data_IF_748103145426
#
_entry.id   IF_748103145426
#
_cell.length_a   1.000
_cell.length_b   1.000
_cell.length_c   1.000
_cell.angle_alpha   90.00
_cell.angle_beta   90.00
_cell.angle_gamma   90.00
#
_symmetry.space_group_name_H-M   'P 1'
#
loop_
_entity.id
_entity.type
_entity.pdbx_description
1 polymer ?
#
# COMPACT_ATOMS: atom_id res chain seq x y z
N UNK A 1 4.37 -18.83 15.08
CA UNK A 1 4.90 -17.52 15.60
C UNK A 1 3.32 -16.51 15.42
N UNK A 2 3.16 -15.51 16.71
CA UNK A 2 1.92 -14.97 16.82
C UNK A 2 1.86 -13.48 17.01
N UNK A 3 1.21 -12.50 16.60
CA UNK A 3 1.36 -11.15 16.49
C UNK A 3 0.40 -10.82 17.19
N UNK A 4 0.37 -10.11 18.72
CA UNK A 4 -0.58 -9.59 19.16
C UNK A 4 -1.17 -8.92 18.45
N UNK A 5 -3.12 -8.45 18.53
CA UNK A 5 -3.89 -7.91 18.22
C UNK A 5 -3.26 -6.01 18.05
N UNK A 6 -3.09 -5.84 19.44
CA UNK A 6 -2.48 -4.55 19.72
C UNK A 6 -1.53 -4.25 18.81
N UNK A 7 -0.71 -4.76 18.26
CA UNK A 7 0.17 -4.27 17.38
C UNK A 7 0.40 -4.28 16.05
N UNK A 8 -0.98 -5.00 15.68
CA UNK A 8 -1.15 -4.86 14.32
C UNK A 8 -2.90 -3.73 13.71
N UNK A 9 -3.35 -3.73 15.02
CA UNK A 9 -4.20 -2.14 15.10
C UNK A 9 -4.04 -1.30 15.01
N UNK A 10 -2.86 -1.39 16.27
CA UNK A 10 -2.62 0.74 16.84
C UNK A 10 -2.04 1.10 14.97
N UNK A 11 -1.71 0.47 14.29
CA UNK A 11 -0.83 1.05 13.44
C UNK A 11 0.17 1.78 13.44
N UNK A 12 1.56 0.90 13.19
CA UNK A 12 2.49 1.00 13.83
C UNK A 12 3.42 1.84 12.32
N UNK A 13 4.23 2.96 12.58
CA UNK A 13 5.03 3.49 11.52
C UNK A 13 6.40 2.55 10.96
N UNK A 14 6.38 1.50 11.79
CA UNK A 14 7.65 0.22 11.66
C UNK A 14 7.02 -0.85 10.87
N UNK A 15 7.08 -1.07 10.05
CA UNK A 15 6.77 -2.85 9.70
C UNK A 15 6.70 -3.69 10.67
N UNK A 16 5.66 -4.65 10.72
CA UNK A 16 5.98 -6.01 11.31
C UNK A 16 6.01 -6.70 10.88
N UNK A 17 7.78 -6.95 10.99
CA UNK A 17 8.35 -7.88 11.15
C UNK A 17 8.43 -9.53 11.55
N UNK A 18 8.21 -10.25 10.46
CA UNK A 18 8.44 -11.60 10.93
C UNK A 18 10.00 -12.65 10.15
N UNK A 19 10.63 -13.46 11.04
CA UNK A 19 11.68 -14.31 10.00
C UNK A 19 11.32 -15.96 10.77
N UNK A 20 12.15 -16.61 10.20
CA UNK A 20 12.13 -17.97 10.58
C UNK A 20 13.62 -18.57 10.36
N UNK A 21 14.06 -19.07 11.35
CA UNK A 21 15.47 -19.84 10.90
C UNK A 21 15.00 -21.32 10.58
N UNK A 22 15.68 -21.53 9.48
CA UNK A 22 16.09 -22.87 8.65
C UNK A 22 16.83 -23.63 8.67
N UNK A 23 17.31 -24.67 8.96
CA UNK A 23 18.79 -25.15 8.84
C UNK A 23 18.48 -26.07 7.42
N UNK A 24 19.76 -26.72 6.79
CA UNK A 24 19.78 -27.72 5.65
C UNK A 24 19.32 -29.05 6.61
N UNK A 25 19.10 -29.73 5.80
CA UNK A 25 18.76 -31.20 6.43
C UNK A 25 20.35 -32.09 6.13
N UNK A 26 20.76 -31.61 4.92
CA UNK A 26 22.18 -32.08 4.28
C UNK A 26 22.67 -31.11 3.95
N UNK A 27 24.40 -31.10 3.67
CA UNK A 27 24.73 -30.80 2.91
C UNK A 27 24.35 -30.82 1.46
N UNK A 28 23.98 -31.46 0.62
CA UNK A 28 23.46 -31.90 -0.62
C UNK A 28 22.04 -31.19 -1.25
N UNK A 29 21.55 -31.01 0.45
CA UNK A 29 20.26 -29.81 -0.14
C UNK A 29 20.62 -28.97 -0.76
N UNK A 30 20.11 -28.74 -1.88
CA UNK A 30 20.01 -27.63 -2.67
C UNK A 30 18.75 -26.49 -3.31
N UNK A 31 17.37 -27.32 -2.81
CA UNK A 31 16.33 -26.25 -2.95
C UNK A 31 15.83 -25.98 -1.11
N UNK A 32 14.88 -25.13 -1.76
CA UNK A 32 13.92 -24.86 -0.30
C UNK A 32 12.42 -25.08 -0.77
N UNK A 33 11.36 -25.22 -0.67
CA UNK A 33 10.20 -24.96 -1.26
C UNK A 33 9.37 -25.15 0.31
N UNK A 34 8.54 -24.21 0.75
CA UNK A 34 7.65 -24.09 1.81
C UNK A 34 6.05 -23.51 1.53
N UNK A 35 5.44 -23.73 2.52
CA UNK A 35 4.45 -22.86 2.48
C UNK A 35 4.34 -21.99 3.72
N UNK A 36 4.02 -20.89 3.51
CA UNK A 36 3.54 -20.01 4.39
C UNK A 36 2.80 -19.50 4.95
N UNK A 37 1.45 -19.76 6.17
CA UNK A 37 0.25 -19.34 6.22
C UNK A 37 0.51 -18.20 7.44
N UNK A 38 -0.02 -17.08 6.54
CA UNK A 38 -0.50 -15.91 7.80
C UNK A 38 -1.90 -15.88 7.67
N UNK A 39 -2.45 -15.89 8.93
CA UNK A 39 -3.61 -15.56 9.12
C UNK A 39 -4.36 -14.85 10.48
N UNK A 40 -5.22 -14.74 10.53
CA UNK A 40 -6.03 -13.79 11.58
C UNK A 40 -6.39 -14.87 12.28
N UNK A 41 -6.74 -15.21 13.51
CA UNK A 41 -7.60 -16.48 14.28
C UNK A 41 -9.13 -16.06 14.20
N UNK A 42 -9.84 -17.08 13.76
CA UNK A 42 -11.25 -17.01 13.14
C UNK A 42 -10.84 -15.95 11.75
N UNK A 43 -10.41 -15.75 10.93
CA UNK A 43 -10.57 -14.79 10.35
C UNK A 43 -9.51 -15.20 8.99
N UNK A 44 -9.36 -13.79 7.58
CA UNK A 44 -8.91 -14.41 6.46
C UNK A 44 -7.69 -15.48 6.60
N UNK A 45 -7.01 -15.87 6.05
CA UNK A 45 -6.26 -16.58 5.62
C UNK A 45 -5.54 -16.01 4.37
N UNK A 46 -3.88 -16.12 4.23
CA UNK A 46 -3.00 -15.86 2.79
C UNK A 46 -2.10 -16.98 3.30
N UNK A 47 -1.82 -17.79 2.10
CA UNK A 47 -0.86 -18.50 1.80
C UNK A 47 -0.12 -17.98 0.86
N UNK A 48 1.10 -18.65 1.43
CA UNK A 48 2.58 -17.77 0.10
C UNK A 48 3.31 -18.90 0.31
N UNK A 49 3.40 -20.02 -1.02
CA UNK A 49 4.21 -20.44 -1.32
C UNK A 49 5.76 -20.01 -1.85
N UNK A 50 6.68 -20.85 -1.10
CA UNK A 50 8.23 -20.39 -1.06
C UNK A 50 8.86 -21.43 -2.02
N UNK A 51 9.64 -21.13 -2.84
CA UNK A 51 10.37 -22.06 -3.54
C UNK A 51 11.53 -21.32 -4.28
N UNK A 52 13.02 -21.69 -3.29
CA UNK A 52 14.15 -20.72 -3.90
C UNK A 52 15.27 -21.51 -3.80
N UNK A 53 16.15 -21.63 -4.71
CA UNK A 53 18.11 -22.70 -4.52
C UNK A 53 18.56 -21.67 -2.97
N UNK A 54 18.71 -22.69 -2.66
CA UNK A 54 19.72 -22.75 -1.08
C UNK A 54 21.24 -22.80 -1.66
N UNK A 55 21.32 -22.38 -2.95
CA UNK A 55 23.01 -21.92 -3.57
C UNK A 55 23.61 -20.86 -2.50
N UNK A 56 25.13 -20.94 -2.19
CA UNK A 56 25.92 -19.99 -1.24
C UNK A 56 25.81 -18.56 -2.15
N UNK A 57 24.76 -17.94 -2.56
CA UNK A 57 24.54 -16.84 -2.63
C UNK A 57 25.25 -15.62 -2.05
N UNK A 58 26.38 -15.04 -1.94
CA UNK A 58 27.29 -14.49 -1.06
C UNK A 58 26.14 -13.25 -1.40
N UNK A 59 25.55 -13.44 0.19
CA UNK A 59 24.95 -12.09 0.86
C UNK A 59 24.67 -10.70 -0.31
N UNK A 60 23.52 -11.50 -0.74
CA UNK A 60 22.39 -10.64 -1.46
C UNK A 60 21.55 -9.70 -0.63
N UNK A 61 22.25 -8.51 -0.43
CA UNK A 61 21.62 -7.38 0.52
C UNK A 61 20.40 -7.78 0.16
N UNK A 62 19.28 -7.79 0.73
CA UNK A 62 18.06 -8.05 0.17
C UNK A 62 17.81 -6.64 0.97
N UNK A 63 17.43 -5.73 0.61
CA UNK A 63 16.94 -4.12 0.31
C UNK A 63 15.14 -4.50 0.79
N UNK A 64 14.99 -4.95 2.50
CA UNK A 64 13.70 -4.86 2.47
C UNK A 64 13.08 -3.24 1.62
N UNK A 65 12.51 -3.49 0.75
CA UNK A 65 11.67 -2.42 0.09
C UNK A 65 11.09 -1.58 1.67
N UNK A 66 11.80 -0.45 2.46
CA UNK A 66 11.12 0.53 3.14
C UNK A 66 10.76 1.07 2.12
N UNK A 67 9.32 1.17 2.52
CA UNK A 67 8.44 2.36 1.64
C UNK A 67 9.44 3.26 1.92
N UNK A 68 9.85 3.35 0.27
CA UNK A 68 10.26 4.96 -0.37
C UNK A 68 9.38 5.89 0.44
N UNK A 69 10.13 6.90 1.23
CA UNK A 69 9.33 8.37 1.49
C UNK A 69 8.85 8.78 1.01
N UNK A 70 7.65 9.15 0.20
CA UNK A 70 7.12 9.68 -0.94
C UNK A 70 7.60 10.91 -1.31
N UNK A 71 9.13 11.29 -1.18
CA UNK A 71 9.50 12.87 -1.51
C UNK A 71 8.82 12.87 -2.74
N UNK A 72 7.80 13.00 -3.85
CA UNK A 72 7.39 13.96 -4.87
C UNK A 72 7.97 14.98 -4.65
N UNK A 73 9.11 15.48 -5.60
CA UNK A 73 9.86 16.62 -5.15
C UNK A 73 8.43 17.80 -5.38
N UNK A 74 8.19 18.46 -4.42
CA UNK A 74 7.33 19.67 -4.37
C UNK A 74 6.96 20.63 -5.59
N UNK A 75 6.12 19.87 -6.43
CA UNK A 75 5.63 20.88 -7.96
C UNK A 75 5.34 22.28 -7.41
N UNK A 76 6.08 23.42 -7.56
CA UNK A 76 5.46 24.67 -7.26
C UNK A 76 4.79 25.02 -8.40
N UNK A 77 3.33 26.05 -8.32
CA UNK A 77 2.90 26.95 -9.82
C UNK A 77 1.86 26.00 -10.56
N UNK A 78 1.80 26.44 -11.71
CA UNK A 78 0.68 25.77 -12.54
C UNK A 78 0.67 24.53 -12.42
N UNK A 79 2.50 23.62 -12.76
CA UNK A 79 2.88 22.61 -13.04
C UNK A 79 2.17 21.16 -12.01
N UNK A 80 2.03 21.85 -10.46
CA UNK A 80 1.67 21.14 -9.23
C UNK A 80 -0.13 20.47 -9.56
N UNK A 81 -0.73 21.35 -10.17
CA UNK A 81 -2.08 20.72 -10.55
C UNK A 81 -2.33 20.07 -12.07
N UNK A 82 -3.54 18.60 -11.87
CA UNK A 82 -3.40 18.65 -13.12
C UNK A 82 -4.86 19.03 -14.13
N UNK A 83 -5.44 19.48 -12.90
CA UNK A 83 -6.14 21.01 -14.01
C UNK A 83 -5.83 22.06 -14.53
N UNK A 84 -5.81 23.29 -15.45
CA UNK A 84 -5.15 24.13 -15.49
C UNK A 84 -6.08 25.30 -15.00
N UNK A 85 -5.80 26.22 -14.53
CA UNK A 85 -6.74 27.37 -13.67
C UNK A 85 -7.81 28.27 -14.79
N UNK A 86 -8.16 27.94 -15.82
CA UNK A 86 -8.98 28.32 -16.84
C UNK A 86 -9.92 27.23 -16.70
N UNK A 87 -9.73 26.00 -16.47
CA UNK A 87 -10.82 25.21 -16.93
C UNK A 87 -11.05 25.28 -15.47
N UNK A 88 -10.93 25.16 -14.04
CA UNK A 88 -10.93 25.20 -12.32
C UNK A 88 -12.15 26.62 -12.58
N UNK A 89 -11.46 27.84 -12.77
CA UNK A 89 -12.22 28.68 -13.22
C UNK A 89 -13.97 28.93 -13.73
N UNK A 90 -14.06 27.66 -14.84
CA UNK A 90 -14.97 27.55 -15.11
C UNK A 90 -16.34 26.84 -15.23
N UNK A 91 -15.40 25.59 -14.31
CA UNK A 91 -16.11 24.85 -13.31
C UNK A 91 -16.22 25.48 -12.13
N UNK A 92 -15.75 26.18 -11.41
CA UNK A 92 -16.57 26.62 -9.86
C UNK A 92 -17.55 27.92 -10.28
N UNK A 93 -17.59 28.68 -11.69
CA UNK A 93 -18.66 29.44 -12.13
C UNK A 93 -20.08 28.77 -12.71
N UNK A 94 -19.30 27.62 -12.96
CA UNK A 94 -20.63 26.16 -13.34
C UNK A 94 -21.75 26.16 -12.25
N UNK A 95 -20.85 25.31 -10.86
CA UNK A 95 -21.39 24.51 -9.78
C UNK A 95 -21.17 25.05 -8.52
N UNK A 96 -20.57 26.41 -8.34
CA UNK A 96 -20.70 27.41 -7.00
C UNK A 96 -22.03 27.96 -6.88
N UNK A 97 -22.63 28.09 -7.88
CA UNK A 97 -24.06 29.31 -8.13
C UNK A 97 -25.31 27.75 -7.90
N UNK A 98 -25.94 28.22 -6.83
CA UNK A 98 -27.23 27.06 -6.69
C UNK A 98 -28.34 27.00 -8.11
N UNK A 99 -27.73 25.40 -8.14
CA UNK A 99 -28.02 24.66 -9.49
C UNK A 99 -29.40 25.12 -9.41
N UNK A 100 -30.26 24.80 -10.54
CA UNK A 100 -31.74 24.58 -10.70
C UNK A 100 -31.98 23.00 -10.61
N UNK A 101 -32.32 22.76 -10.07
CA UNK A 101 -32.65 20.80 -9.68
C UNK A 101 -31.79 20.07 -9.28
N UNK A 102 -30.96 20.66 -8.32
CA UNK A 102 -29.50 20.01 -7.97
C UNK A 102 -28.64 19.61 -8.66
N UNK A 103 -28.27 20.38 -9.87
CA UNK A 103 -27.03 20.25 -10.50
C UNK A 103 -25.69 21.32 -10.24
N UNK A 104 -25.57 21.22 -8.75
CA UNK A 104 -24.58 21.55 -8.59
C UNK A 104 -23.40 20.90 -8.32
N UNK A 105 -22.58 21.68 -6.99
CA UNK A 105 -21.82 20.96 -6.36
C UNK A 105 -21.85 20.02 -5.57
N UNK A 106 -23.02 20.14 -5.31
CA UNK A 106 -23.48 19.12 -4.25
C UNK A 106 -23.55 17.45 -4.43
N UNK A 107 -24.38 17.80 -6.21
CA UNK A 107 -24.45 16.57 -7.23
C UNK A 107 -22.83 15.94 -7.79
N UNK A 108 -21.50 16.80 -7.30
CA UNK A 108 -21.10 16.92 -8.22
C UNK A 108 -19.96 16.33 -6.59
N UNK A 109 -20.24 16.74 -5.64
CA UNK A 109 -19.42 16.05 -4.50
C UNK A 109 -20.21 14.39 -5.13
N UNK A 110 -21.17 14.30 -4.79
CA UNK A 110 -21.96 12.87 -4.94
C UNK A 110 -21.34 11.60 -5.79
N UNK A 111 -21.17 12.58 -6.99
CA UNK A 111 -20.95 11.65 -8.06
C UNK A 111 -19.36 11.20 -8.25
N UNK A 112 -18.15 11.89 -7.37
CA UNK A 112 -16.88 11.85 -7.23
C UNK A 112 -16.50 11.15 -5.65
N UNK A 113 -17.77 10.73 -4.98
CA UNK A 113 -17.52 10.15 -3.45
C UNK A 113 -17.11 10.77 -2.55
N UNK A 114 -17.80 12.04 -2.47
CA UNK A 114 -16.68 13.11 -1.20
C UNK A 114 -17.78 13.66 -0.66
N UNK A 115 -19.01 13.66 -1.01
CA UNK A 115 -19.95 13.99 -0.08
C UNK A 115 -20.21 13.40 1.21
N UNK A 116 -18.73 13.50 2.03
CA UNK A 116 -18.91 12.75 3.90
C UNK A 116 -19.34 14.14 4.51
#
# INVERSE_FOLDING_TARGET
>A
QEVPFSRVWRGSPRPLLGAFSLERFSPATSQLCCSVSVRQLQGHELLLHVRTSVLEAERENITFFGQEDGAFPAQLGPKAFKIPRSIRQRICATFDAPGAKGKDWQLLAQKNNISR
#
